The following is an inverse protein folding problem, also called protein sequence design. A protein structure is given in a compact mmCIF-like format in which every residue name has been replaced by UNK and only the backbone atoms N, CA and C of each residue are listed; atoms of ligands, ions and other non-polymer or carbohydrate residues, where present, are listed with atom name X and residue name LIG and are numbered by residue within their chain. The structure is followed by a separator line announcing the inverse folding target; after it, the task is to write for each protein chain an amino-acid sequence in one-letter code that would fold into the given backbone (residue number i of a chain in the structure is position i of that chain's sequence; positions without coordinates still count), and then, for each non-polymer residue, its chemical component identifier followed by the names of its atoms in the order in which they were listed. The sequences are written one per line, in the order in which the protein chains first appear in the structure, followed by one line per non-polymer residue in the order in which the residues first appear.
data_IF_618987269468
#
_entry.id   IF_618987269468
#
_cell.length_a   1.000
_cell.length_b   1.000
_cell.length_c   1.000
_cell.angle_alpha   90.00
_cell.angle_beta   90.00
_cell.angle_gamma   90.00
#
_symmetry.space_group_name_H-M   'P 1'
#
loop_
_entity.id
_entity.type
_entity.pdbx_description
1 polymer ?
#
# COMPACT_ATOMS: atom_id res chain seq x y z
N UNK A 1 -43.61 17.14 -36.67
CA UNK A 1 -43.95 17.07 -35.19
C UNK A 1 -42.41 16.52 -34.57
N UNK A 2 -41.42 17.92 -34.09
CA UNK A 2 -40.22 17.73 -33.09
C UNK A 2 -40.32 16.88 -32.03
N UNK A 3 -39.38 16.73 -31.32
CA UNK A 3 -38.24 17.10 -30.31
C UNK A 3 -36.99 15.94 -30.11
N UNK A 4 -36.09 15.72 -29.73
CA UNK A 4 -35.45 16.38 -29.32
C UNK A 4 -34.22 15.59 -28.12
N UNK A 5 -33.12 16.07 -28.05
CA UNK A 5 -32.36 15.07 -28.02
C UNK A 5 -32.26 14.96 -25.76
N UNK A 6 -31.58 13.96 -25.30
CA UNK A 6 -30.18 14.22 -24.15
C UNK A 6 -29.66 12.74 -24.20
N UNK A 7 -28.76 12.98 -23.75
CA UNK A 7 -27.39 11.99 -23.95
C UNK A 7 -26.84 12.37 -22.27
N UNK A 8 -26.79 11.65 -21.42
CA UNK A 8 -26.18 11.65 -19.87
C UNK A 8 -25.31 11.01 -19.87
N UNK A 9 -23.76 11.55 -19.88
CA UNK A 9 -22.15 10.63 -19.34
C UNK A 9 -22.16 10.68 -17.88
N UNK A 10 -21.89 9.72 -17.38
CA UNK A 10 -22.10 9.61 -16.04
C UNK A 10 -20.41 9.72 -15.54
N UNK A 11 -20.85 10.93 -14.69
CA UNK A 11 -19.50 11.42 -14.01
C UNK A 11 -18.93 10.47 -12.88
N UNK A 12 -17.23 10.37 -13.05
CA UNK A 12 -16.67 9.49 -12.04
C UNK A 12 -16.17 10.69 -11.21
N UNK A 13 -17.17 10.62 -9.85
CA UNK A 13 -16.69 11.34 -8.79
C UNK A 13 -14.76 11.06 -8.05
N UNK A 14 -14.19 11.69 -8.16
CA UNK A 14 -12.70 11.73 -7.57
C UNK A 14 -12.89 12.29 -6.16
N UNK A 15 -12.84 11.26 -5.48
CA UNK A 15 -13.43 11.57 -3.76
C UNK A 15 -11.78 12.08 -2.91
N UNK A 16 -11.20 13.32 -3.15
CA UNK A 16 -10.45 13.76 -2.35
C UNK A 16 -10.99 14.43 -1.16
N UNK A 17 -10.94 13.60 0.10
CA UNK A 17 -11.31 14.53 1.26
C UNK A 17 -10.23 14.69 2.20
N UNK A 18 -10.33 16.22 1.77
CA UNK A 18 -9.59 17.56 2.23
C UNK A 18 -10.34 17.27 3.88
N UNK A 19 -8.88 16.95 4.80
CA UNK A 19 -9.17 16.90 5.85
C UNK A 19 -9.24 18.63 6.62
N UNK A 20 -9.98 18.67 7.68
CA UNK A 20 -10.50 19.88 8.08
C UNK A 20 -9.62 19.86 9.48
N UNK A 21 -9.17 21.18 9.62
CA UNK A 21 -8.36 21.20 10.92
C UNK A 21 -9.82 21.51 12.56
N UNK A 22 -9.34 20.96 13.74
CA UNK A 22 -10.09 20.83 14.63
C UNK A 22 -11.13 21.73 14.94
N UNK A 23 -12.25 21.46 15.43
CA UNK A 23 -13.06 21.97 16.26
C UNK A 23 -13.90 21.27 17.38
N UNK A 24 -13.53 21.49 18.91
CA UNK A 24 -14.11 21.03 19.90
C UNK A 24 -15.55 20.86 19.91
N UNK A 25 -16.20 20.00 20.05
CA UNK A 25 -17.69 19.67 20.65
C UNK A 25 -17.89 18.70 21.77
N UNK A 26 -19.08 19.60 22.38
CA UNK A 26 -18.95 18.69 24.13
C UNK A 26 -20.05 17.75 24.24
N UNK A 27 -20.07 17.21 25.03
CA UNK A 27 -20.87 15.78 25.18
C UNK A 27 -21.87 16.12 25.03
N UNK A 28 -22.27 14.79 24.50
CA UNK A 28 -23.85 14.39 24.87
C UNK A 28 -24.15 12.54 24.99
N UNK A 29 -24.71 12.05 26.28
CA UNK A 29 -24.82 11.29 26.38
C UNK A 29 -25.84 10.11 25.05
N UNK A 30 -24.79 8.84 24.81
CA UNK A 30 -25.97 8.24 24.03
C UNK A 30 -24.90 7.17 23.74
N UNK A 31 -25.59 5.66 24.33
CA UNK A 31 -24.21 4.10 24.42
C UNK A 31 -24.08 3.99 23.09
N UNK A 32 -23.00 5.02 22.42
CA UNK A 32 -22.74 4.15 21.16
C UNK A 32 -21.48 3.57 21.17
N UNK A 33 -21.34 2.41 21.18
CA UNK A 33 -20.85 1.32 20.97
C UNK A 33 -20.16 2.13 19.29
N UNK A 34 -19.03 3.10 19.52
CA UNK A 34 -18.13 3.48 18.54
C UNK A 34 -17.19 2.07 18.40
N UNK A 35 -17.25 1.14 17.21
CA UNK A 35 -16.10 0.80 16.74
C UNK A 35 -15.17 1.74 16.50
N UNK A 36 -14.42 2.21 17.80
CA UNK A 36 -13.30 3.23 17.29
C UNK A 36 -12.29 2.57 16.54
N UNK A 37 -12.04 2.90 14.97
CA UNK A 37 -11.06 2.80 13.95
C UNK A 37 -9.85 2.70 15.03
N UNK A 38 -9.05 1.65 15.08
CA UNK A 38 -7.57 1.64 16.06
C UNK A 38 -6.72 2.28 14.84
N UNK A 39 -7.06 2.06 13.45
CA UNK A 39 -5.57 2.95 12.85
C UNK A 39 -6.31 4.08 12.59
N UNK A 40 -5.30 4.61 12.78
CA UNK A 40 -4.97 6.08 13.24
C UNK A 40 -3.79 7.26 11.96
N UNK A 41 -3.62 8.32 11.42
CA UNK A 41 -2.49 8.41 10.17
C UNK A 41 -1.33 8.98 10.99
N UNK A 42 -1.43 8.76 12.16
CA UNK A 42 -0.45 9.13 13.29
C UNK A 42 0.36 7.88 13.31
N UNK A 43 -0.20 6.98 13.29
CA UNK A 43 0.79 5.26 12.54
C UNK A 43 1.94 5.31 11.86
N UNK A 44 1.38 5.82 10.71
CA UNK A 44 1.86 6.19 9.35
C UNK A 44 3.00 7.29 9.79
N UNK A 45 2.40 8.48 10.05
CA UNK A 45 3.91 9.48 10.88
C UNK A 45 4.80 9.17 11.25
N UNK A 46 4.18 8.33 11.92
CA UNK A 46 5.42 7.17 13.38
C UNK A 46 6.10 6.53 12.38
N UNK A 47 5.75 5.57 11.45
CA UNK A 47 6.56 5.10 10.43
C UNK A 47 7.37 5.77 9.70
N UNK A 48 6.60 7.13 9.12
CA UNK A 48 7.78 7.99 8.34
C UNK A 48 8.94 8.53 9.36
N UNK A 49 8.80 9.02 10.85
CA UNK A 49 9.70 9.20 11.54
C UNK A 49 10.87 8.38 11.75
N UNK A 50 10.32 6.91 12.01
CA UNK A 50 10.89 6.13 12.37
C UNK A 50 12.40 6.19 10.65
N UNK A 51 11.80 6.02 9.68
CA UNK A 51 12.42 5.54 8.09
C UNK A 51 12.87 6.94 8.39
N UNK A 52 12.87 8.39 8.72
CA UNK A 52 13.88 9.11 8.69
C UNK A 52 14.88 9.26 9.29
N UNK A 53 14.67 9.12 10.46
CA UNK A 53 15.97 8.87 11.62
C UNK A 53 16.69 7.93 10.96
N UNK A 54 16.07 6.52 10.58
CA UNK A 54 17.48 5.85 10.51
C UNK A 54 18.04 5.94 8.83
N UNK A 55 17.74 6.48 8.20
CA UNK A 55 17.96 7.02 7.18
C UNK A 55 18.97 8.33 6.98
N UNK A 56 19.10 9.26 8.22
CA UNK A 56 19.81 10.02 8.58
C UNK A 56 20.79 10.32 9.73
N UNK A 57 20.69 8.64 10.40
CA UNK A 57 21.36 8.25 11.54
C UNK A 57 20.93 8.86 12.80
N UNK A 58 19.64 9.65 12.79
CA UNK A 58 19.65 9.90 14.14
C UNK A 58 18.72 9.00 14.89
N UNK A 59 19.33 9.66 16.45
CA UNK A 59 18.32 8.91 17.06
C UNK A 59 17.19 8.38 17.35
N UNK A 60 16.50 7.20 18.04
CA UNK A 60 15.23 6.90 17.59
C UNK A 60 13.68 7.70 17.79
N UNK A 61 12.75 7.66 16.77
CA UNK A 61 11.85 8.58 17.31
C UNK A 61 11.24 8.72 18.51
N UNK A 62 10.90 9.60 19.52
CA UNK A 62 10.56 9.90 20.40
C UNK A 62 8.70 8.55 20.79
N UNK A 63 8.25 8.08 21.60
CA UNK A 63 7.03 7.70 22.22
C UNK A 63 6.10 8.35 21.21
N UNK A 64 4.97 7.64 20.24
CA UNK A 64 3.88 8.32 19.88
C UNK A 64 3.02 8.14 20.47
N UNK A 65 1.99 9.36 20.09
CA UNK A 65 0.52 9.85 21.41
C UNK A 65 -0.76 8.58 20.79
N UNK A 66 -0.17 7.69 20.53
CA UNK A 66 -1.84 7.11 19.88
C UNK A 66 -1.42 5.46 20.47
N UNK A 67 -3.03 5.10 21.13
CA UNK A 67 -2.75 3.53 21.97
C UNK A 67 -1.66 2.73 21.73
N UNK A 68 -0.76 1.70 22.61
CA UNK A 68 -0.32 1.15 22.52
C UNK A 68 -0.89 -0.24 22.69
N UNK A 69 -2.20 -0.84 22.33
CA UNK A 69 -2.28 -2.01 22.56
C UNK A 69 -2.02 -3.06 21.26
N UNK A 70 -1.74 -4.38 22.02
CA UNK A 70 -1.34 -5.45 21.09
C UNK A 70 -1.86 -5.74 20.24
N UNK A 71 -1.35 -5.75 19.00
CA UNK A 71 -2.41 -6.48 17.81
C UNK A 71 -1.11 -6.80 16.67
N UNK A 72 -1.51 -7.39 15.88
CA UNK A 72 -1.07 -8.47 14.61
C UNK A 72 -0.94 -7.45 13.23
N UNK A 73 0.19 -7.21 12.90
CA UNK A 73 0.24 -6.39 12.10
C UNK A 73 1.22 -5.92 10.81
N UNK A 74 0.81 -5.13 9.90
CA UNK A 74 1.81 -5.32 8.80
C UNK A 74 1.98 -3.44 8.60
N UNK A 75 3.23 -3.09 8.09
CA UNK A 75 3.77 -1.91 7.32
C UNK A 75 4.31 -2.70 6.08
N UNK A 76 3.41 -1.53 5.36
CA UNK A 76 4.02 -1.74 3.71
C UNK A 76 4.37 -0.15 3.02
N UNK A 77 5.25 -0.20 2.34
CA UNK A 77 6.29 0.26 1.48
C UNK A 77 5.51 0.91 0.42
N UNK A 78 5.15 1.88 -0.25
CA UNK A 78 4.53 1.53 -1.83
C UNK A 78 5.47 3.19 -2.32
N UNK A 79 5.59 3.16 -3.81
CA UNK A 79 6.16 4.32 -4.29
C UNK A 79 5.73 4.44 -5.55
N UNK A 80 5.50 5.77 -5.89
CA UNK A 80 5.01 6.51 -7.23
C UNK A 80 3.84 6.47 -7.01
N UNK A 81 3.27 6.90 -8.14
CA UNK A 81 1.51 7.71 -8.29
C UNK A 81 0.84 6.26 -8.78
N UNK A 82 1.78 4.75 -8.82
CA UNK A 82 0.96 3.62 -9.50
C UNK A 82 1.14 3.05 -8.18
N UNK A 83 1.19 3.66 -6.88
CA UNK A 83 1.70 2.79 -5.52
C UNK A 83 2.36 1.57 -5.89
N UNK A 84 3.03 1.70 -6.29
CA UNK A 84 3.98 -0.01 -6.28
C UNK A 84 4.86 -0.59 -5.51
N UNK A 85 4.43 -1.26 -4.94
CA UNK A 85 5.25 -2.31 -3.34
C UNK A 85 6.49 -1.67 -3.76
N UNK A 86 6.84 -1.56 -2.25
CA UNK A 86 8.48 -1.13 -2.06
C UNK A 86 9.12 -2.24 -1.25
N UNK A 87 8.33 -2.42 -0.46
CA UNK A 87 8.53 -3.43 0.99
C UNK A 87 7.54 -3.61 2.08
N UNK A 88 6.67 -5.10 2.44
CA UNK A 88 6.28 -5.42 3.20
C UNK A 88 6.50 -6.32 4.22
N UNK A 89 6.57 -5.56 5.43
CA UNK A 89 6.97 -6.66 6.56
C UNK A 89 5.82 -6.83 7.62
N UNK A 90 5.43 -7.97 8.59
CA UNK A 90 4.85 -7.61 9.67
C UNK A 90 4.59 -9.48 10.30
N UNK A 91 3.73 -9.13 11.33
CA UNK A 91 3.48 -10.41 12.14
C UNK A 91 2.37 -11.01 11.93
N UNK A 92 1.79 -12.23 12.43
CA UNK A 92 0.75 -12.34 12.90
C UNK A 92 0.02 -12.80 14.55
N UNK A 93 1.80 -12.42 15.10
CA UNK A 93 1.75 -12.60 16.68
C UNK A 93 1.52 -10.77 16.88
N UNK A 94 0.56 -10.80 17.98
CA UNK A 94 0.21 -9.76 18.42
C UNK A 94 1.30 -8.89 19.21
N UNK A 95 2.06 -7.81 18.97
CA UNK A 95 2.78 -6.59 19.12
C UNK A 95 1.95 -5.63 19.71
N UNK A 96 2.55 -4.67 20.84
CA UNK A 96 2.71 -3.30 20.72
C UNK A 96 2.88 -2.52 20.13
N UNK A 97 1.44 -1.57 19.48
CA UNK A 97 1.57 -0.68 18.18
C UNK A 97 3.39 0.05 18.33
N UNK A 98 3.42 0.92 19.60
CA UNK A 98 4.70 1.77 19.58
C UNK A 98 6.22 0.47 18.90
N UNK A 99 5.91 -0.49 19.28
CA UNK A 99 7.33 -1.46 19.25
C UNK A 99 6.88 -1.98 18.11
N UNK A 100 5.92 -2.68 17.57
CA UNK A 100 5.69 -3.55 15.83
C UNK A 100 6.11 -2.20 15.19
N UNK A 101 5.55 -1.23 15.04
CA UNK A 101 5.48 -0.31 14.03
C UNK A 101 7.15 0.26 13.83
N UNK A 102 7.42 0.69 14.81
CA UNK A 102 9.07 1.05 14.80
C UNK A 102 9.70 0.08 13.92
N UNK A 103 9.65 -1.75 14.16
CA UNK A 103 10.30 -2.66 14.10
C UNK A 103 9.99 -2.71 12.56
N UNK A 104 8.45 -3.02 12.16
CA UNK A 104 8.37 -3.16 10.58
C UNK A 104 8.38 -2.09 9.94
N UNK A 105 8.54 -0.90 10.29
CA UNK A 105 8.63 0.37 9.23
C UNK A 105 10.30 -0.17 8.79
N UNK A 106 10.83 0.07 10.24
CA UNK A 106 12.35 -0.21 9.71
C UNK A 106 12.64 -1.75 8.71
N UNK A 107 12.16 -2.74 9.20
CA UNK A 107 12.53 -4.35 8.45
C UNK A 107 11.87 -4.04 7.03
N UNK A 108 10.75 -3.39 6.75
CA UNK A 108 10.14 -3.61 5.71
C UNK A 108 10.79 -2.17 4.87
N UNK A 109 11.20 -1.56 4.87
CA UNK A 109 11.90 -0.66 4.54
C UNK A 109 13.65 -0.89 4.00
N UNK A 110 14.22 -1.95 4.76
CA UNK A 110 15.36 -1.94 4.66
C UNK A 110 16.17 -3.60 4.32
N UNK A 111 14.85 -4.67 5.13
CA UNK A 111 15.28 -6.02 5.38
C UNK A 111 14.33 -6.67 4.24
N UNK A 112 13.54 -5.92 3.67
CA UNK A 112 12.88 -7.40 2.95
C UNK A 112 13.64 -7.34 1.47
N UNK A 113 14.22 -8.80 1.58
CA UNK A 113 14.98 -9.45 0.41
C UNK A 113 14.27 -9.15 -0.93
N UNK A 114 13.25 -8.94 -1.19
CA UNK A 114 12.60 -8.81 -2.51
C UNK A 114 12.95 -7.15 -3.35
N UNK A 115 13.41 -6.63 -2.20
CA UNK A 115 13.98 -4.88 -2.99
C UNK A 115 15.33 -4.51 -2.18
N UNK A 116 15.99 -3.62 -2.71
CA UNK A 116 17.11 -2.73 -2.17
C UNK A 116 16.31 -2.28 -1.01
N UNK A 117 17.47 -2.09 -0.06
CA UNK A 117 16.72 -1.06 1.03
C UNK A 117 16.43 0.89 0.45
N UNK A 118 15.36 1.44 0.68
CA UNK A 118 15.03 2.11 0.70
C UNK A 118 15.97 3.59 0.82
N UNK A 119 16.14 4.32 -0.43
CA UNK A 119 17.22 5.61 0.01
C UNK A 119 16.43 6.79 0.17
N UNK A 120 17.27 7.70 0.58
CA UNK A 120 16.60 8.91 1.02
C UNK A 120 16.55 9.92 -0.06
N UNK A 121 16.29 9.89 -1.59
CA UNK A 121 15.57 10.10 -2.75
C UNK A 121 14.41 9.71 -3.17
N UNK A 122 14.08 8.79 -2.24
CA UNK A 122 12.60 8.21 -2.64
C UNK A 122 12.16 8.61 -1.37
N UNK A 123 12.14 8.82 -0.48
CA UNK A 123 11.30 9.96 0.34
C UNK A 123 9.91 10.62 0.29
N UNK A 124 10.08 11.58 -1.22
CA UNK A 124 9.53 12.18 -1.28
C UNK A 124 8.18 11.46 -2.72
N UNK A 125 8.40 10.33 -2.71
CA UNK A 125 7.67 9.76 -3.51
C UNK A 125 6.90 8.30 -2.76
N UNK A 126 7.33 7.96 -1.17
CA UNK A 126 7.01 7.43 -0.60
C UNK A 126 5.16 6.96 -0.16
N UNK A 127 4.58 6.12 0.13
CA UNK A 127 3.29 6.25 0.92
C UNK A 127 4.03 5.06 1.98
N UNK A 128 3.11 5.16 2.84
CA UNK A 128 2.86 3.92 3.40
C UNK A 128 1.69 3.93 3.81
N UNK A 129 1.46 2.42 4.53
CA UNK A 129 0.16 1.27 4.57
C UNK A 129 0.98 0.87 6.09
N UNK A 130 -0.41 1.17 6.92
CA UNK A 130 0.03 0.32 8.23
C UNK A 130 -1.64 -0.60 8.23
N UNK A 131 -1.64 -1.78 8.20
CA UNK A 131 -2.70 -2.75 8.64
C UNK A 131 -2.32 -2.85 10.09
N UNK A 132 -3.57 -3.60 10.25
CA UNK A 132 -4.02 -3.77 11.87
C UNK A 132 -4.74 -5.16 11.83
N UNK A 133 -4.44 -5.75 11.74
CA UNK A 133 -5.38 -7.45 11.94
C UNK A 133 -5.83 -7.92 13.06
N UNK A 134 -7.58 -8.35 12.68
CA UNK A 134 -8.39 -8.35 13.95
C UNK A 134 -9.41 -9.62 13.58
N UNK A 135 -9.55 -9.98 14.70
CA UNK A 135 -11.29 -10.79 14.56
C UNK A 135 -11.12 -11.94 13.77
N UNK A 136 -9.88 -13.09 14.28
CA UNK A 136 -9.22 -13.73 13.61
C UNK A 136 -10.30 -14.91 13.99
N UNK A 137 -11.06 -16.04 12.57
CA UNK A 137 -11.59 -17.21 12.95
C UNK A 137 -11.38 -18.42 12.24
N UNK A 138 -11.76 -19.06 12.83
CA UNK A 138 -11.26 -20.50 11.91
C UNK A 138 -12.16 -20.96 11.34
N UNK A 139 -11.99 -21.04 9.86
CA UNK A 139 -13.20 -21.12 8.88
C UNK A 139 -13.63 -23.13 8.93
N UNK A 140 -14.73 -22.97 8.71
CA UNK A 140 -15.22 -24.51 8.70
C UNK A 140 -14.76 -24.97 7.45
N UNK A 141 -14.19 -24.58 6.40
CA UNK A 141 -13.71 -24.81 5.31
C UNK A 141 -12.67 -23.64 4.57
N UNK A 142 -11.92 -24.39 3.00
CA UNK A 142 -11.21 -23.50 2.44
C UNK A 142 -12.21 -22.53 1.71
N UNK A 143 -13.49 -21.97 1.69
CA UNK A 143 -14.41 -21.41 0.74
C UNK A 143 -15.27 -20.77 2.23
N UNK A 144 -14.95 -20.74 3.71
CA UNK A 144 -15.66 -20.10 4.17
C UNK A 144 -15.02 -19.24 4.55
N UNK A 145 -14.97 -18.10 3.78
CA UNK A 145 -14.35 -16.75 4.28
C UNK A 145 -15.06 -15.51 2.42
N UNK A 146 -14.78 -14.24 2.53
CA UNK A 146 -15.29 -13.60 1.95
C UNK A 146 -14.08 -12.59 1.11
N UNK A 147 -14.59 -12.11 -0.57
CA UNK A 147 -13.46 -11.83 -1.26
C UNK A 147 -14.01 -10.35 -0.74
N UNK A 148 -12.76 -9.58 -0.92
CA UNK A 148 -12.81 -8.30 -0.26
C UNK A 148 -13.33 -8.15 1.47
N UNK A 149 -13.59 -8.50 1.79
CA UNK A 149 -13.70 -8.46 2.91
C UNK A 149 -12.77 -9.07 4.31
N UNK A 150 -12.18 -10.33 3.84
CA UNK A 150 -11.44 -11.12 4.61
C UNK A 150 -10.01 -11.41 4.03
N UNK A 151 -9.08 -11.28 5.19
CA UNK A 151 -7.55 -11.88 4.86
C UNK A 151 -7.82 -13.35 5.13
N UNK A 152 -7.13 -14.18 4.54
CA UNK A 152 -6.66 -15.60 4.85
C UNK A 152 -5.53 -16.25 5.45
N UNK A 153 -5.65 -17.01 6.00
CA UNK A 153 -4.01 -17.82 6.22
C UNK A 153 -4.40 -18.90 6.40
N UNK A 154 -3.15 -20.24 5.53
CA UNK A 154 -3.96 -20.93 5.23
C UNK A 154 -2.45 -21.95 6.77
N UNK A 155 -2.80 -22.86 6.82
CA UNK A 155 -2.28 -24.53 7.08
C UNK A 155 -2.37 -25.32 6.12
N UNK A 156 -1.01 -25.81 5.74
CA UNK A 156 -1.20 -27.10 4.67
C UNK A 156 0.28 -27.92 5.26
N UNK A 157 0.23 -29.25 4.32
CA UNK A 157 1.22 -29.85 4.21
C UNK A 157 2.22 -29.76 2.80
N UNK A 158 3.52 -29.66 2.26
CA UNK A 158 3.89 -29.38 0.99
C UNK A 158 3.43 -31.33 0.79
N UNK A 159 4.55 -30.95 -0.52
CA UNK A 159 5.01 -32.67 -1.00
C UNK A 159 6.00 -33.52 -0.17
N UNK A 160 6.46 -32.71 0.81
CA UNK A 160 7.44 -33.51 1.61
C UNK A 160 7.00 -33.76 2.92
N UNK A 161 5.84 -33.95 3.17
CA UNK A 161 5.26 -33.98 4.59
C UNK A 161 5.60 -32.81 5.40
N UNK A 162 6.24 -31.58 5.29
CA UNK A 162 6.40 -30.10 5.87
C UNK A 162 4.70 -29.42 6.26
N UNK A 163 4.93 -29.43 7.32
CA UNK A 163 3.41 -27.75 8.11
C UNK A 163 4.19 -26.58 7.40
N UNK A 164 3.22 -26.13 6.23
CA UNK A 164 3.75 -24.80 5.70
C UNK A 164 2.72 -24.06 6.27
N UNK A 165 2.57 -22.50 5.67
CA UNK A 165 1.57 -21.45 6.34
C UNK A 165 2.10 -20.44 5.16
N UNK A 166 0.31 -20.00 4.56
CA UNK A 166 0.67 -18.66 4.08
C UNK A 166 -0.69 -18.29 4.16
N UNK A 167 -0.17 -16.83 3.51
CA UNK A 167 -1.52 -15.51 4.01
C UNK A 167 -1.58 -14.72 2.68
N UNK A 168 -2.74 -14.03 2.35
CA UNK A 168 -3.10 -12.49 2.00
C UNK A 168 -4.07 -12.04 2.75
N UNK A 169 -3.42 -10.36 2.51
CA UNK A 169 -4.23 -9.61 3.11
C UNK A 169 -6.12 -9.21 2.47
N UNK A 170 -6.68 -9.11 2.85
CA UNK A 170 -8.33 -8.89 2.14
C UNK A 170 -8.16 -8.21 0.97
N UNK A 171 -7.18 -7.21 0.51
CA UNK A 171 -7.07 -6.44 -0.74
C UNK A 171 -6.62 -7.46 -1.88
N UNK A 172 -5.91 -8.16 -1.56
CA UNK A 172 -5.17 -8.94 -2.66
C UNK A 172 -5.84 -9.49 -3.77
N UNK A 173 -6.77 -10.46 -3.05
CA UNK A 173 -8.01 -11.23 -3.99
C UNK A 173 -8.54 -10.87 -5.10
N UNK A 174 -9.23 -9.38 -4.19
CA UNK A 174 -9.90 -8.48 -5.13
C UNK A 174 -8.94 -7.83 -6.39
N UNK A 175 -7.73 -7.59 -5.89
CA UNK A 175 -6.90 -6.36 -6.77
C UNK A 175 -6.36 -7.60 -7.70
N UNK A 176 -6.50 -9.00 -7.67
CA UNK A 176 -5.48 -9.72 -8.77
C UNK A 176 -7.05 -10.23 -9.98
N UNK A 177 -8.54 -10.09 -9.09
CA UNK A 177 -9.90 -10.62 -9.74
C UNK A 177 -10.05 -12.04 -9.66
N UNK A 178 -9.42 -12.49 -8.48
CA UNK A 178 -9.67 -13.79 -8.02
C UNK A 178 -11.19 -14.34 -7.28
N UNK A 179 -11.66 -15.44 -7.50
CA UNK A 179 -12.45 -15.81 -7.12
C UNK A 179 -11.09 -16.31 -5.70
N UNK A 180 -12.40 -17.65 -4.61
CA UNK A 180 -11.85 -18.22 -3.55
C UNK A 180 -11.18 -19.24 -4.06
N UNK A 181 -11.46 -20.10 -5.04
CA UNK A 181 -10.53 -21.03 -5.35
C UNK A 181 -9.21 -20.56 -5.76
N UNK A 182 -8.88 -19.68 -6.89
CA UNK A 182 -7.89 -19.24 -7.01
C UNK A 182 -6.73 -18.55 -6.13
N UNK A 183 -7.68 -18.02 -5.71
CA UNK A 183 -6.59 -17.68 -4.16
C UNK A 183 -6.07 -18.51 -3.36
N UNK A 184 -6.78 -19.77 -2.86
CA UNK A 184 -6.35 -21.05 -2.32
C UNK A 184 -5.44 -21.07 -2.96
N UNK A 185 -5.61 -21.90 -4.34
CA UNK A 185 -4.59 -21.91 -5.21
C UNK A 185 -3.27 -21.42 -5.43
N UNK A 186 -3.04 -20.13 -5.70
CA UNK A 186 -2.39 -19.23 -5.80
C UNK A 186 -1.38 -18.97 -4.25
N UNK A 187 -2.38 -19.33 -3.01
CA UNK A 187 -1.66 -19.26 -1.69
C UNK A 187 -0.87 -20.35 -1.46
N UNK A 188 -1.35 -21.71 -1.75
CA UNK A 188 -1.06 -22.85 -1.70
C UNK A 188 0.46 -22.91 -2.26
N UNK A 189 0.44 -22.30 -3.82
CA UNK A 189 1.99 -22.01 -4.55
C UNK A 189 2.85 -21.25 -3.56
N UNK A 190 2.38 -20.24 -3.44
CA UNK A 190 3.03 -18.85 -2.57
C UNK A 190 3.78 -19.33 -1.11
N UNK A 191 2.78 -20.28 -0.80
CA UNK A 191 3.41 -21.52 0.53
C UNK A 191 4.62 -22.32 0.23
N UNK A 192 4.67 -22.93 -1.12
CA UNK A 192 5.51 -23.52 -1.46
C UNK A 192 5.45 -24.69 -2.06
N UNK A 193 4.09 -24.72 -2.02
CA UNK A 193 3.31 -26.43 -2.40
C UNK A 193 3.90 -26.13 -4.18
N UNK A 194 4.06 -27.32 -4.80
CA UNK A 194 4.25 -27.71 -6.33
C UNK A 194 3.78 -28.17 -7.15
N UNK A 195 2.80 -29.11 -6.24
CA UNK A 195 2.31 -30.43 -7.33
C UNK A 195 1.26 -30.11 -7.87
N UNK A 196 0.00 -30.88 -8.46
CA UNK A 196 -1.51 -30.11 -8.89
C UNK A 196 -2.10 -29.97 -7.56
N UNK A 197 -2.69 -28.71 -7.77
CA UNK A 197 -3.96 -28.79 -6.62
C UNK A 197 -5.08 -29.41 -6.93
N UNK A 198 -5.37 -30.86 -6.32
CA UNK A 198 -6.37 -31.58 -6.60
C UNK A 198 -7.46 -30.57 -5.03
N UNK A 199 -9.03 -31.42 -5.55
CA UNK A 199 -10.14 -30.73 -4.47
C UNK A 199 -9.55 -31.34 -3.13
N UNK A 200 -8.94 -32.88 -3.18
CA UNK A 200 -8.56 -32.99 -1.73
C UNK A 200 -7.63 -32.42 -1.30
N UNK A 201 -6.43 -31.90 -1.59
CA UNK A 201 -5.70 -30.84 -1.53
C UNK A 201 -6.33 -29.35 -0.48
N UNK A 202 -6.96 -28.91 -1.31
CA UNK A 202 -7.74 -28.19 -1.13
C UNK A 202 -8.60 -28.10 0.42
N UNK A 203 -9.34 -28.90 0.67
CA UNK A 203 -9.83 -29.71 1.16
C UNK A 203 -8.77 -29.67 2.71
N UNK A 204 -7.47 -30.61 2.85
CA UNK A 204 -6.66 -30.78 3.18
C UNK A 204 -6.20 -29.39 4.55
N UNK A 205 -6.57 -28.16 3.60
CA UNK A 205 -6.27 -26.67 3.52
C UNK A 205 -6.96 -26.42 4.93
N UNK A 206 -6.07 -26.09 6.49
CA UNK A 206 -7.08 -25.35 7.62
C UNK A 206 -6.78 -23.52 7.32
N UNK A 207 -7.90 -23.41 7.19
CA UNK A 207 -8.24 -22.03 6.71
C UNK A 207 -8.33 -20.90 8.11
N UNK A 208 -7.70 -19.95 8.58
CA UNK A 208 -8.30 -18.88 9.47
C UNK A 208 -8.73 -17.76 8.37
N UNK A 209 -9.88 -17.14 8.85
CA UNK A 209 -10.16 -15.50 8.01
C UNK A 209 -9.71 -14.85 9.11
N UNK A 210 -9.64 -13.62 8.51
CA UNK A 210 -9.54 -12.40 9.63
C UNK A 210 -10.11 -10.98 8.48
N UNK A 211 -10.29 -9.89 9.61
CA UNK A 211 -10.13 -8.81 8.80
C UNK A 211 -9.05 -7.86 9.01
N UNK A 212 -8.82 -6.64 8.05
CA UNK A 212 -7.95 -5.88 8.48
C UNK A 212 -8.40 -4.56 8.44
N UNK A 213 -7.78 -3.41 9.42
CA UNK A 213 -8.34 -2.03 9.09
C UNK A 213 -6.68 -1.55 9.04
N UNK A 214 -7.23 -0.58 7.55
CA UNK A 214 -5.92 0.06 6.89
C UNK A 214 -5.70 1.15 6.68
N UNK A 215 -4.53 2.34 7.52
CA UNK A 215 -4.42 3.31 6.46
C UNK A 215 -3.26 3.69 6.07
N UNK A 216 -3.01 4.60 5.24
CA UNK A 216 -2.30 4.80 4.31
C UNK A 216 -2.43 6.41 3.99
N UNK A 217 -0.76 6.70 4.09
CA UNK A 217 -0.14 8.19 4.30
C UNK A 217 0.73 8.22 3.71
N UNK A 218 0.89 9.85 2.47
CA UNK A 218 1.82 9.55 1.60
C UNK A 218 3.29 10.80 2.24
N UNK A 219 4.34 10.99 1.92
CA UNK A 219 5.51 11.52 2.39
C UNK A 219 4.82 12.89 2.88
N UNK A 220 4.17 13.40 1.51
CA UNK A 220 3.48 14.51 1.78
C UNK A 220 2.54 15.02 2.87
N UNK A 221 1.50 13.87 3.17
CA UNK A 221 0.60 14.10 4.75
C UNK A 221 1.72 13.97 5.09
N UNK A 222 2.40 13.35 5.19
CA UNK A 222 3.29 13.13 7.02
C UNK A 222 4.59 14.95 7.10
N UNK A 223 4.86 15.30 5.44
CA UNK A 223 5.47 16.51 5.85
C UNK A 223 4.39 17.74 6.40
N UNK A 224 2.88 17.78 5.88
CA UNK A 224 2.05 18.28 5.88
C UNK A 224 1.48 18.77 7.60
N UNK A 225 1.86 17.18 8.22
CA UNK A 225 1.40 16.95 9.71
C UNK A 225 3.22 17.61 10.25
N UNK A 226 3.77 16.88 10.00
CA UNK A 226 5.62 17.77 10.43
C UNK A 226 5.50 19.23 11.07
N UNK A 227 5.13 20.11 10.01
CA UNK A 227 4.99 21.60 9.47
C UNK A 227 4.07 22.20 10.40
N UNK A 228 2.45 21.46 10.78
CA UNK A 228 1.49 22.07 11.75
C UNK A 228 1.79 21.70 13.35
N UNK A 229 2.73 20.60 13.63
CA UNK A 229 3.22 20.37 14.38
C UNK A 229 4.21 21.04 15.27
N UNK A 230 5.32 21.71 14.19
CA UNK A 230 5.90 22.68 14.74
C UNK A 230 6.17 24.12 14.29
N UNK A 231 4.96 24.31 14.04
CA UNK A 231 4.01 25.57 14.07
C UNK A 231 2.96 25.76 15.60
N UNK A 232 3.00 24.71 15.92
CA UNK A 232 2.23 25.05 16.89
C UNK A 232 2.87 24.94 17.99
N UNK A 233 4.04 24.33 17.76
CA UNK A 233 4.60 24.13 18.80
C UNK A 233 5.88 25.87 19.15
N UNK A 234 6.33 26.22 18.21
CA UNK A 234 6.41 27.42 17.98
C UNK A 234 5.88 28.33 18.54
N UNK A 235 4.64 28.28 17.97
CA UNK A 235 3.76 29.57 18.81
C UNK A 235 3.14 28.74 20.45
N UNK A 236 3.46 27.82 20.81
CA UNK A 236 3.14 27.46 22.23
C UNK A 236 4.80 28.17 23.04
N UNK A 237 5.43 27.88 22.73
CA UNK A 237 6.95 28.39 23.13
C UNK A 237 6.69 30.25 22.93
N UNK A 238 6.25 30.63 21.71
CA UNK A 238 6.41 31.83 21.88
C UNK A 238 4.90 32.73 22.72
N UNK A 239 4.32 31.82 23.06
CA UNK A 239 2.87 32.29 24.48
C UNK A 239 3.41 32.23 25.80
N UNK A 240 4.61 30.91 26.02
CA UNK A 240 5.21 31.12 27.44
C UNK A 240 6.42 32.46 27.12
N UNK A 241 7.03 32.37 26.36
CA UNK A 241 7.83 34.02 26.23
C UNK A 241 7.19 35.14 26.55
N UNK A 242 5.93 35.33 26.20
CA UNK A 242 4.72 36.20 26.63
C UNK A 242 4.58 36.45 28.09
N UNK A 243 4.60 35.08 28.85
CA UNK A 243 4.29 35.36 30.06
C UNK A 243 5.67 35.07 31.18
N UNK A 244 6.72 35.23 30.72
CA UNK A 244 8.00 34.86 31.38
C UNK A 244 9.08 36.18 31.12
N UNK A 245 8.73 37.59 31.50
CA UNK A 245 9.55 38.61 31.17
C UNK A 245 10.36 38.73 33.30
N UNK A 246 11.72 38.07 32.92
CA UNK A 246 12.33 38.05 34.09
C UNK A 246 12.52 36.86 34.52
N UNK A 247 13.81 36.36 33.47
CA UNK A 247 15.15 35.72 34.32
C UNK A 247 16.04 35.11 33.33
N UNK A 248 17.35 35.96 33.62
CA UNK A 248 18.55 35.96 32.66
C UNK A 248 19.42 34.78 32.62
N UNK A 249 20.37 34.68 31.67
CA UNK A 249 20.61 33.36 31.07
C UNK A 249 21.19 32.55 31.87
N UNK A 250 21.44 30.63 31.83
CA UNK A 250 22.02 29.98 31.61
C UNK A 250 21.25 28.68 31.65
N UNK A 251 20.97 28.37 30.02
CA UNK A 251 21.37 26.75 29.79
C UNK A 251 20.26 26.75 28.10
N UNK A 252 21.33 26.80 27.28
CA UNK A 252 20.64 26.19 25.90
C UNK A 252 20.49 24.56 25.93
N UNK A 253 18.91 24.62 26.52
CA UNK A 253 18.20 23.72 26.16
C UNK A 253 17.79 23.60 24.79
N UNK A 254 18.24 23.41 23.42
CA UNK A 254 18.32 22.83 22.48
C UNK A 254 17.51 21.05 22.66
N UNK A 255 16.23 21.59 22.89
CA UNK A 255 15.33 20.40 22.43
C UNK A 255 14.30 20.65 21.43
N UNK A 256 15.22 19.89 20.77
CA UNK A 256 13.76 19.24 19.25
C UNK A 256 14.33 17.93 18.78
N UNK A 257 13.51 17.43 18.04
CA UNK A 257 14.50 15.52 18.03
C UNK A 257 14.71 15.09 16.88
N UNK A 258 13.92 16.40 15.76
CA UNK A 258 14.67 15.77 14.42
C UNK A 258 14.83 17.23 13.83
N UNK A 259 16.32 17.40 12.52
CA UNK A 259 16.45 18.47 11.81
C UNK A 259 15.39 18.19 10.73
N UNK A 260 15.11 19.80 10.54
CA UNK A 260 13.78 19.51 9.17
C UNK A 260 14.59 18.16 8.14
N UNK A 261 13.78 17.38 7.30
CA UNK A 261 13.58 17.11 6.21
C UNK A 261 13.66 18.18 5.14
N UNK A 262 15.22 17.86 4.21
CA UNK A 262 15.57 18.55 3.09
C UNK A 262 13.92 18.98 2.75
N UNK A 263 13.87 20.37 1.87
CA UNK A 263 12.65 20.81 1.31
C UNK A 263 13.12 20.40 0.00
N UNK A 264 12.35 19.66 -1.30
CA UNK A 264 13.08 19.05 -2.27
C UNK A 264 12.47 20.48 -3.14
N UNK A 265 13.23 21.69 -3.65
CA UNK A 265 12.55 22.85 -4.55
C UNK A 265 11.70 22.29 -5.20
N UNK A 266 10.18 22.98 -4.81
CA UNK A 266 9.32 22.55 -5.64
C UNK A 266 9.47 23.78 -7.15
N UNK A 267 10.10 23.31 -8.02
CA UNK A 267 10.35 23.82 -9.82
C UNK A 267 9.33 23.81 -10.35
N UNK A 268 8.31 25.22 -9.99
CA UNK A 268 7.05 25.33 -10.93
C UNK A 268 7.95 25.51 -12.30
N UNK A 269 7.51 24.72 -13.34
CA UNK A 269 7.53 25.46 -14.57
C UNK A 269 6.87 26.85 -14.84
N UNK A 270 7.67 27.67 -14.90
CA UNK A 270 7.38 29.18 -15.74
C UNK A 270 6.09 28.67 -17.37
N UNK A 271 5.20 28.81 -16.97
CA UNK A 271 5.07 27.92 -18.58
C UNK A 271 4.46 29.94 -19.26
N UNK A 272 5.68 29.99 -19.61
CA UNK A 272 5.44 30.82 -21.18
C UNK A 272 4.98 30.29 -22.24
N UNK A 273 3.65 31.09 -22.51
CA UNK A 273 3.52 30.48 -23.84
C UNK A 273 3.97 31.61 -24.79
N UNK A 274 4.62 31.15 -26.23
CA UNK A 274 4.01 31.96 -27.16
C UNK A 274 3.57 31.18 -28.04
N UNK A 275 2.67 32.19 -29.60
CA UNK A 275 1.49 32.00 -29.96
C UNK A 275 1.40 31.29 -31.32
N UNK A 276 0.17 30.76 -30.84
CA UNK A 276 -0.35 30.12 -32.57
C UNK A 276 -0.25 30.69 -33.84
N UNK A 277 0.49 30.22 -34.98
CA UNK A 277 0.40 30.63 -36.29
C UNK A 277 0.42 29.06 -37.19
N UNK A 278 -0.46 29.41 -37.87
CA UNK A 278 -0.73 28.26 -39.04
C UNK A 278 0.32 28.44 -40.42
N UNK A 279 0.57 26.80 -40.63
CA UNK A 279 0.96 26.74 -41.77
C UNK A 279 -0.03 26.49 -42.85
N UNK A 280 -0.21 26.97 -44.10
CA UNK A 280 -1.12 26.34 -45.59
C UNK A 280 0.58 26.51 -46.25
N UNK A 281 0.41 24.96 -46.79
CA UNK A 281 1.03 24.73 -47.81
C UNK A 281 1.06 23.04 -47.91
N UNK A 282 0.20 22.50 -48.89
CA UNK A 282 0.28 21.13 -49.58
C UNK A 282 0.55 21.63 -50.88
N UNK A 283 0.82 20.76 -51.77
CA UNK A 283 1.09 19.19 -51.55
C UNK A 283 1.84 18.63 -52.81
N UNK A 284 2.19 17.43 -52.38
CA UNK A 284 2.45 16.33 -53.80
C UNK A 284 2.46 15.00 -53.10
N UNK A 285 1.12 14.30 -53.64
CA UNK A 285 1.16 12.89 -53.72
C UNK A 285 1.68 12.34 -55.59
N UNK A 286 2.09 11.12 -55.66
CA UNK A 286 1.34 10.22 -55.78
C UNK A 286 1.55 8.48 -55.34
N UNK A 287 0.99 7.16 -56.09
CA UNK A 287 0.26 7.03 -55.02
C UNK A 287 0.55 5.27 -54.99
N UNK A 288 -0.57 4.49 -54.78
CA UNK A 288 -0.65 3.12 -53.67
C UNK A 288 -0.47 2.14 -54.84
N UNK A 289 0.39 0.86 -54.61
CA UNK A 289 0.24 -0.51 -54.98
C UNK A 289 -0.60 -1.44 -54.26
N UNK A 290 -1.22 -2.24 -54.76
CA UNK A 290 -2.56 -2.92 -54.43
C UNK A 290 -1.93 -4.54 -53.97
N UNK A 291 -2.31 -5.49 -52.89
CA UNK A 291 -2.72 -6.65 -53.31
C UNK A 291 -2.33 -7.50 -54.66
N UNK A 292 -2.01 -8.91 -55.04
CA UNK A 292 -3.14 -9.77 -54.80
C UNK A 292 -2.76 -11.19 -53.73
N UNK A 293 -4.06 -11.79 -53.75
CA UNK A 293 -4.10 -12.56 -53.64
C UNK A 293 -3.46 -14.32 -53.33
N UNK A 294 -3.66 -15.20 -52.58
CA UNK A 294 -4.23 -16.80 -52.01
C UNK A 294 -3.77 -17.38 -52.80
N UNK A 295 -2.85 -18.33 -52.46
CA UNK A 295 -2.61 -19.37 -53.01
C UNK A 295 -2.51 -20.67 -51.90
N UNK A 296 -4.14 -21.02 -52.55
CA UNK A 296 -4.56 -22.64 -51.47
C UNK A 296 -3.15 -23.83 -52.20
N UNK A 297 -3.66 -25.43 -51.68
CA UNK A 297 -3.15 -26.32 -51.88
C UNK A 297 -1.51 -27.28 -51.32
N UNK A 298 -1.69 -28.24 -50.81
CA UNK A 298 -2.86 -29.31 -50.61
C UNK A 298 -1.59 -30.54 -49.50
N UNK A 299 -2.41 -30.90 -48.91
CA UNK A 299 -2.11 -32.35 -48.63
C UNK A 299 -0.83 -33.11 -49.12
N UNK A 300 -0.13 -33.96 -48.42
CA UNK A 300 0.15 -35.10 -48.69
C UNK A 300 0.71 -36.26 -47.37
N UNK A 301 0.11 -36.80 -47.15
CA UNK A 301 0.24 -38.61 -46.48
C UNK A 301 1.61 -38.90 -46.99
N UNK A 302 2.07 -39.81 -46.07
CA UNK A 302 2.70 -40.66 -46.37
C UNK A 302 3.13 -41.33 -45.00
N UNK A 303 2.18 -42.92 -45.38
CA UNK A 303 2.05 -43.87 -44.56
C UNK A 303 3.76 -45.20 -44.67
N UNK A 304 4.19 -45.37 -43.83
CA UNK A 304 4.64 -46.91 -43.53
C UNK A 304 5.99 -46.77 -43.97
N UNK A 305 7.18 -47.46 -42.94
CA UNK A 305 7.68 -48.28 -42.27
C UNK A 305 8.38 -48.50 -41.11
N UNK A 306 7.76 -49.87 -40.81
CA UNK A 306 8.15 -50.22 -39.71
C UNK A 306 9.22 -51.19 -38.82
N UNK A 307 9.70 -51.37 -37.65
CA UNK A 307 10.36 -52.58 -37.52
C UNK A 307 11.89 -52.04 -37.28
N UNK A 308 12.13 -52.21 -35.69
CA UNK A 308 13.44 -52.92 -35.02
C UNK A 308 12.87 -52.82 -33.41
N UNK A 309 12.74 -53.59 -32.59
CA UNK A 309 13.24 -54.28 -31.50
C UNK A 309 14.39 -54.88 -31.42
N UNK A 310 15.32 -54.70 -30.49
CA UNK A 310 16.74 -55.38 -30.30
C UNK A 310 17.07 -54.53 -28.45
N UNK A 311 17.31 -54.85 -27.78
CA UNK A 311 17.40 -56.07 -26.90
C UNK A 311 17.75 -56.05 -25.65
#
# INVERSE_FOLDING_TARGET
MAAGCCGTKKQKLNNSSSIPCNGSTVLQNGTQIRYSTIVQPEMGFFCFDVLYCQLHQLDPPKTPNFSNDAFPLFVTWSIGKDMRLRGCIGTFNAMHLHAGLREYATTSAFKDSRFNPITREELPRLHVSVSILRNFEDGVDYLDWEVGVHGIRIEFHNEKGNKRTATYLPDVAPEQGWDQIQTIDSLLHKGGYKGLVTPDIRRSVKLTRYQSEKVTVSYQDYMTHWHCRSAQYNQFVASQQHTLVMVQPNHQSFIHPLPMPPVSPVVVPVQDYPPFWWDRAGPSFPPPHSHPRTHRFTTQENMDRGVRKRK
#
